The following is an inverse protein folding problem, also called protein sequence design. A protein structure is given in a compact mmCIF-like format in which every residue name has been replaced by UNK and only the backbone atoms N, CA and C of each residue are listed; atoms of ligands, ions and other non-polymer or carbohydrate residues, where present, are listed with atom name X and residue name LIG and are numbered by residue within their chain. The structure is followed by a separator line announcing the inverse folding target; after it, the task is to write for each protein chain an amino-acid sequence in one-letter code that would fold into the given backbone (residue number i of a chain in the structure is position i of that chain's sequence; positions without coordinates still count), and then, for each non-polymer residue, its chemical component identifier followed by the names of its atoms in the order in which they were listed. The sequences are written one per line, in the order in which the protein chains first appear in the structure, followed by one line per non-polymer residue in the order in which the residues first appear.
data_IF_791158681506
#
_entry.id   IF_791158681506
#
_cell.length_a   1.000
_cell.length_b   1.000
_cell.length_c   1.000
_cell.angle_alpha   90.00
_cell.angle_beta   90.00
_cell.angle_gamma   90.00
#
_symmetry.space_group_name_H-M   'P 1'
#
loop_
_entity.id
_entity.type
_entity.pdbx_description
1 polymer ?
#
# COMPACT_ATOMS: atom_id res chain seq x y z
N UNK A 1 -22.30 5.15 -14.85
CA UNK A 1 -21.69 4.22 -15.32
C UNK A 1 -20.71 3.96 -14.20
N UNK A 2 -20.33 2.59 -13.51
CA UNK A 2 -19.31 2.24 -12.57
C UNK A 2 -17.86 2.49 -12.66
N UNK A 3 -17.13 3.87 -12.13
CA UNK A 3 -16.03 3.55 -12.13
C UNK A 3 -15.05 2.23 -11.86
N UNK A 4 -14.07 1.55 -12.83
CA UNK A 4 -13.27 0.71 -12.53
C UNK A 4 -12.09 1.33 -11.44
N UNK A 5 -11.93 0.17 -10.53
CA UNK A 5 -11.16 0.15 -9.71
C UNK A 5 -9.55 -0.37 -10.46
N UNK A 6 -8.84 0.03 -10.19
CA UNK A 6 -7.68 0.08 -10.95
C UNK A 6 -7.43 -1.05 -10.72
N UNK A 7 -6.15 -2.05 -11.14
CA UNK A 7 -5.20 -2.93 -10.76
C UNK A 7 -3.51 -2.69 -10.52
N UNK A 8 -3.05 -2.54 -9.68
CA UNK A 8 -1.80 -2.17 -9.98
C UNK A 8 -0.54 -3.63 -9.45
N UNK A 9 0.42 -4.05 -10.74
CA UNK A 9 0.93 -5.19 -10.59
C UNK A 9 2.34 -4.36 -10.03
N UNK A 10 2.89 -5.29 -9.48
CA UNK A 10 4.25 -5.17 -9.11
C UNK A 10 5.29 -4.49 -10.05
N UNK A 11 5.57 -4.60 -11.29
CA UNK A 11 6.06 -4.35 -12.38
C UNK A 11 5.61 -3.12 -12.87
N UNK A 12 4.83 -2.50 -12.66
CA UNK A 12 4.56 -0.94 -12.25
C UNK A 12 4.48 -0.26 -11.50
N UNK A 13 4.62 -0.63 -10.35
CA UNK A 13 5.66 -0.32 -8.74
C UNK A 13 6.67 -0.01 -8.42
N UNK A 14 7.45 -1.29 -8.95
CA UNK A 14 8.93 -1.70 -8.73
C UNK A 14 9.84 -1.14 -9.94
N UNK A 15 11.06 -0.47 -9.58
CA UNK A 15 12.02 -0.15 -10.04
C UNK A 15 13.17 -1.07 -11.18
N UNK A 16 12.91 -2.05 -10.63
CA UNK A 16 13.93 -3.48 -10.19
C UNK A 16 13.53 -4.66 -11.08
N UNK A 17 14.19 -5.30 -11.98
CA UNK A 17 13.73 -6.91 -12.52
C UNK A 17 13.24 -7.73 -11.94
N UNK A 18 12.24 -8.44 -12.67
CA UNK A 18 11.28 -9.48 -11.84
C UNK A 18 12.05 -10.11 -10.58
N UNK A 19 12.18 -9.42 -9.61
CA UNK A 19 12.35 -10.10 -8.85
C UNK A 19 11.11 -10.91 -7.37
N UNK A 20 11.08 -12.30 -7.24
CA UNK A 20 9.92 -12.96 -6.95
C UNK A 20 9.55 -12.25 -5.53
N UNK A 21 10.48 -11.36 -4.94
CA UNK A 21 10.08 -10.45 -3.56
C UNK A 21 11.22 -9.24 -3.36
N UNK A 22 10.40 -8.33 -3.40
CA UNK A 22 10.87 -6.36 -3.16
C UNK A 22 10.78 -6.43 -1.80
N UNK A 23 11.72 -5.80 -1.40
CA UNK A 23 11.90 -4.56 0.16
C UNK A 23 12.26 -3.62 -0.23
N UNK A 24 11.16 -2.63 -0.10
CA UNK A 24 11.25 -1.52 -0.06
C UNK A 24 11.15 -0.57 1.02
N UNK A 25 11.46 0.72 1.82
CA UNK A 25 11.39 1.56 2.50
C UNK A 25 9.64 2.61 2.32
N UNK A 26 8.61 2.33 2.95
CA UNK A 26 7.70 2.62 2.72
C UNK A 26 7.71 4.25 2.45
N UNK A 27 8.82 5.09 3.11
CA UNK A 27 8.67 6.65 2.70
C UNK A 27 9.06 6.95 1.58
N UNK A 28 10.45 5.87 0.82
CA UNK A 28 10.76 5.65 -0.89
C UNK A 28 9.51 5.63 -1.44
N UNK A 29 8.87 4.41 -1.27
CA UNK A 29 7.68 4.30 -2.26
C UNK A 29 7.26 5.12 -2.09
N UNK A 30 6.62 5.96 -1.40
CA UNK A 30 5.40 7.05 -1.34
C UNK A 30 6.09 8.32 -1.93
N UNK A 31 7.24 8.74 -1.98
CA UNK A 31 7.93 9.61 -2.47
C UNK A 31 7.87 9.38 -3.80
N UNK A 32 8.29 8.33 -4.50
CA UNK A 32 8.10 7.66 -5.99
C UNK A 32 6.74 7.76 -6.51
N UNK A 33 6.17 7.09 -5.59
CA UNK A 33 4.56 6.84 -6.31
C UNK A 33 3.09 7.96 -5.16
N UNK A 34 3.65 9.31 -5.59
CA UNK A 34 2.90 10.22 -5.03
C UNK A 34 1.20 10.36 -4.82
N UNK A 35 0.76 9.97 -5.49
CA UNK A 35 -0.28 9.47 -5.55
C UNK A 35 -1.57 8.23 -6.02
N UNK A 36 -0.51 7.53 -4.86
CA UNK A 36 -1.17 5.79 -4.53
C UNK A 36 -2.30 5.77 -3.35
N UNK A 37 -2.78 6.74 -2.85
CA UNK A 37 -3.51 6.81 -1.52
C UNK A 37 -5.15 6.41 -2.56
N UNK A 38 -5.29 6.38 -3.70
CA UNK A 38 -7.24 6.02 -3.52
C UNK A 38 -7.18 4.74 -3.35
N UNK A 39 -8.15 4.50 -3.80
CA UNK A 39 -8.43 2.85 -3.79
C UNK A 39 -8.08 2.22 -5.25
N UNK A 40 -7.65 0.97 -4.81
CA UNK A 40 -6.51 0.24 -5.67
C UNK A 40 -6.34 -1.35 -5.50
N UNK A 41 -6.18 -1.82 -5.94
CA UNK A 41 -5.31 -3.67 -5.56
C UNK A 41 -4.19 -4.19 -6.27
N UNK A 42 -3.92 -5.07 -5.72
CA UNK A 42 -2.56 -6.06 -6.12
C UNK A 42 -2.66 -6.92 -6.74
N UNK A 43 -1.85 -7.32 -7.81
CA UNK A 43 -2.02 -8.59 -7.78
C UNK A 43 -0.77 -9.77 -7.70
N UNK A 44 -0.23 -9.26 -6.15
CA UNK A 44 1.24 -9.99 -5.37
C UNK A 44 0.19 -9.29 -4.06
N UNK A 45 1.19 -10.75 -3.20
CA UNK A 45 0.91 -10.06 -1.78
C UNK A 45 2.06 -9.35 -1.29
N UNK A 46 1.14 -8.10 -0.49
CA UNK A 46 2.16 -7.32 0.65
C UNK A 46 1.96 -7.74 1.65
N UNK A 47 3.28 -7.52 2.22
CA UNK A 47 3.77 -6.82 3.66
C UNK A 47 4.14 -5.94 3.86
N UNK A 48 3.33 -4.90 4.72
CA UNK A 48 3.76 -3.37 5.00
C UNK A 48 3.88 -3.32 6.33
N UNK A 49 4.70 -2.82 6.98
CA UNK A 49 5.66 -2.61 8.32
C UNK A 49 4.91 -1.25 8.36
N UNK A 50 4.36 -0.78 9.56
CA UNK A 50 4.79 0.92 10.14
C UNK A 50 5.74 1.18 10.74
N UNK A 51 6.48 2.41 11.05
CA UNK A 51 7.47 2.18 12.24
C UNK A 51 7.23 3.75 12.40
N UNK A 52 6.19 4.82 11.63
CA UNK A 52 5.82 6.09 12.06
C UNK A 52 4.50 6.55 11.33
N UNK A 53 3.35 7.01 11.86
CA UNK A 53 2.54 7.86 10.95
C UNK A 53 1.18 7.47 11.65
N UNK A 54 0.11 8.37 11.03
CA UNK A 54 -1.58 8.05 11.97
C UNK A 54 -2.52 8.05 10.59
N UNK A 55 -3.13 7.93 11.28
CA UNK A 55 -4.43 8.13 10.09
C UNK A 55 -4.98 6.41 9.46
N UNK A 56 -5.89 6.28 8.90
CA UNK A 56 -6.20 4.93 8.34
C UNK A 56 -6.20 3.92 7.27
N UNK A 57 -6.12 2.72 7.31
CA UNK A 57 -5.65 1.69 5.99
C UNK A 57 -6.92 0.93 6.08
N UNK A 58 -7.54 1.43 4.91
CA UNK A 58 -9.38 0.49 4.44
C UNK A 58 -8.65 -0.54 3.54
N UNK A 59 -9.12 -1.86 3.85
CA UNK A 59 -9.00 -3.42 3.30
C UNK A 59 -10.06 -3.62 3.31
N UNK A 60 -10.58 -4.14 1.96
CA UNK A 60 -12.30 -3.92 1.45
C UNK A 60 -13.07 -3.34 2.50
N UNK A 61 -14.01 -4.18 3.23
CA UNK A 61 -14.80 -3.47 4.09
C UNK A 61 -14.41 -3.13 5.15
N UNK A 62 -13.27 -3.10 5.60
CA UNK A 62 -12.73 -3.42 7.20
C UNK A 62 -11.42 -2.12 7.31
N UNK A 63 -11.92 -1.39 7.74
CA UNK A 63 -10.82 0.07 8.27
C UNK A 63 -10.17 -0.02 9.96
N UNK A 64 -8.56 0.10 9.39
CA UNK A 64 -8.21 0.18 10.71
C UNK A 64 -6.75 1.25 11.08
N UNK A 65 -6.52 1.55 11.98
CA UNK A 65 -5.77 2.96 12.43
C UNK A 65 -4.26 2.50 12.12
N UNK A 66 -3.74 3.02 11.66
CA UNK A 66 -2.44 3.39 11.69
C UNK A 66 -1.52 3.46 12.88
N UNK A 67 -1.18 2.89 13.36
CA UNK A 67 0.09 2.79 14.29
C UNK A 67 1.32 2.31 14.47
N UNK A 68 2.14 3.09 14.95
CA UNK A 68 3.95 2.28 14.92
C UNK A 68 4.18 1.17 15.21
N UNK A 69 4.86 -0.06 14.79
CA UNK A 69 4.85 -0.55 14.92
C UNK A 69 3.90 -1.92 14.66
N UNK A 70 2.99 -1.47 13.35
CA UNK A 70 1.68 -2.64 13.20
C UNK A 70 2.41 -2.98 11.48
N UNK A 71 1.98 -4.11 11.41
CA UNK A 71 2.08 -5.19 10.43
C UNK A 71 1.13 -5.42 9.71
N UNK A 72 0.78 -4.94 8.28
CA UNK A 72 -0.65 -5.60 7.55
C UNK A 72 -0.04 -6.39 6.44
N UNK A 73 -0.22 -7.34 6.13
CA UNK A 73 -0.78 -8.50 5.31
C UNK A 73 -2.07 -8.34 4.12
N UNK A 74 -1.54 -8.11 2.69
CA UNK A 74 -2.82 -8.33 1.90
C UNK A 74 -2.51 -8.94 1.25
N UNK A 75 -3.63 -9.64 0.90
CA UNK A 75 -3.64 -10.91 -0.30
C UNK A 75 -3.76 -10.66 -1.51
N UNK A 76 -3.56 -10.90 -2.68
CA UNK A 76 -3.92 -10.65 -4.51
C UNK A 76 -5.41 -10.89 -4.31
N UNK A 77 -5.61 -9.32 -4.71
CA UNK A 77 -7.26 -9.09 -5.30
C UNK A 77 -7.97 -8.25 -3.65
N UNK A 78 -7.09 -8.09 -2.90
CA UNK A 78 -7.50 -7.27 -1.73
C UNK A 78 -7.58 -5.76 -2.41
N UNK A 79 -8.67 -4.86 -2.31
CA UNK A 79 -8.82 -3.41 -2.54
C UNK A 79 -8.47 -3.09 -1.26
N UNK A 80 -7.65 -2.29 -1.51
CA UNK A 80 -7.51 -1.03 0.01
C UNK A 80 -6.97 0.18 -0.72
N UNK A 81 -7.02 1.13 0.53
CA UNK A 81 -6.91 2.68 0.51
C UNK A 81 -6.06 3.15 1.78
N UNK A 82 -5.30 4.47 1.90
CA UNK A 82 -4.50 5.41 2.38
C UNK A 82 -5.58 6.34 2.85
N UNK A 83 -5.56 6.72 4.32
CA UNK A 83 -5.77 8.53 4.87
C UNK A 83 -4.94 8.59 5.65
N UNK A 84 -4.22 8.74 5.01
CA UNK A 84 -2.78 9.36 5.56
C UNK A 84 -2.89 10.77 6.75
N UNK A 85 -2.29 10.88 8.29
CA UNK A 85 -2.40 11.65 8.56
C UNK A 85 -0.80 12.26 8.96
N UNK A 86 -0.12 13.32 8.39
CA UNK A 86 1.43 13.13 8.64
C UNK A 86 2.45 12.68 7.55
N UNK A 87 3.22 12.40 8.08
CA UNK A 87 4.49 12.00 7.74
C UNK A 87 4.50 10.21 7.61
N UNK A 88 4.98 9.33 6.97
CA UNK A 88 5.01 7.64 7.17
C UNK A 88 6.18 6.96 6.59
N UNK A 89 6.73 6.40 7.45
CA UNK A 89 7.81 5.57 7.48
C UNK A 89 7.41 4.08 7.98
N UNK A 90 8.02 3.11 7.37
CA UNK A 90 7.78 1.73 7.60
C UNK A 90 9.38 0.76 6.55
#
# INVERSE_FOLDING_TARGET
MVASIPILDQCSLSRTQENTITVEALSSYLSRNKNLVFPHRHSFYQLLLFTQGGGTHAIDFETFDIVPWQIYMMLPGQIHRWDFEGEMDG
#
